data_IF_531101232839
#
_entry.id   IF_531101232839
#
_cell.length_a   1.000
_cell.length_b   1.000
_cell.length_c   1.000
_cell.angle_alpha   90.00
_cell.angle_beta   90.00
_cell.angle_gamma   90.00
#
_symmetry.space_group_name_H-M   'P 1'
#
loop_
_entity.id
_entity.type
_entity.pdbx_description
1 polymer ?
#
# COMPACT_ATOMS: atom_id res chain seq x y z
N UNK A 1 8.62 -13.55 -7.13
CA UNK A 1 8.85 -12.68 -8.57
C UNK A 1 10.44 -11.96 -8.02
N UNK A 2 11.46 -12.12 -9.05
CA UNK A 2 12.70 -11.72 -8.95
C UNK A 2 12.88 -10.27 -8.89
N UNK A 3 13.21 -9.22 -7.74
CA UNK A 3 13.56 -7.59 -7.82
C UNK A 3 14.00 -7.15 -9.43
N UNK A 4 14.89 -7.83 -9.58
CA UNK A 4 16.11 -7.37 -10.90
C UNK A 4 15.15 -7.68 -12.36
N UNK A 5 14.23 -8.46 -12.26
CA UNK A 5 13.27 -8.80 -13.38
C UNK A 5 12.38 -7.34 -13.72
N UNK A 6 11.99 -6.96 -12.30
CA UNK A 6 10.87 -5.78 -12.09
C UNK A 6 11.10 -4.53 -13.29
N UNK A 7 12.89 -4.76 -12.47
CA UNK A 7 13.10 -3.52 -13.13
C UNK A 7 13.81 -3.14 -14.30
N UNK A 8 13.84 -4.35 -15.01
CA UNK A 8 14.01 -4.15 -16.41
C UNK A 8 12.33 -4.22 -17.55
N UNK A 9 11.74 -4.47 -16.83
CA UNK A 9 9.85 -4.01 -16.93
C UNK A 9 9.51 -2.84 -17.45
N UNK A 10 10.40 -1.91 -16.70
CA UNK A 10 9.64 -0.82 -16.75
C UNK A 10 8.28 -0.54 -15.64
N UNK A 11 7.60 0.73 -15.26
CA UNK A 11 7.08 0.93 -14.18
C UNK A 11 5.42 0.81 -14.85
N UNK A 12 5.20 0.71 -16.17
CA UNK A 12 3.98 0.92 -17.19
C UNK A 12 3.85 -0.95 -17.11
N UNK A 13 4.48 -1.75 -17.62
CA UNK A 13 4.27 -3.01 -16.79
C UNK A 13 4.10 -3.32 -15.84
N UNK A 14 4.18 -3.34 -14.68
CA UNK A 14 4.17 -3.37 -13.04
C UNK A 14 2.91 -2.97 -13.12
N UNK A 15 2.42 -1.94 -13.59
CA UNK A 15 1.01 -1.25 -13.27
C UNK A 15 -0.02 -2.11 -14.10
N UNK A 16 0.48 -2.26 -15.19
CA UNK A 16 -0.24 -3.56 -16.52
C UNK A 16 -0.74 -4.89 -15.56
N UNK A 17 0.43 -5.33 -14.51
CA UNK A 17 0.28 -6.57 -14.02
C UNK A 17 -0.77 -6.48 -12.90
N UNK A 18 -0.59 -5.15 -11.73
CA UNK A 18 -1.36 -4.91 -10.87
C UNK A 18 -2.86 -4.73 -11.43
N UNK A 19 -3.08 -4.34 -12.69
CA UNK A 19 -4.43 -3.98 -13.07
C UNK A 19 -5.22 -5.45 -13.61
N UNK A 20 -4.31 -6.02 -14.16
CA UNK A 20 -4.88 -7.70 -14.85
C UNK A 20 -5.35 -8.25 -13.43
N UNK A 21 -4.00 -8.38 -11.94
CA UNK A 21 -4.35 -9.09 -10.93
C UNK A 21 -5.87 -8.43 -10.55
N UNK A 22 -5.95 -7.40 -10.10
CA UNK A 22 -7.26 -6.64 -9.36
C UNK A 22 -8.46 -7.09 -10.39
N UNK A 23 -8.31 -6.67 -11.70
CA UNK A 23 -9.55 -7.24 -12.58
C UNK A 23 -10.20 -8.47 -12.50
N UNK A 24 -9.09 -9.84 -12.46
CA UNK A 24 -9.75 -10.97 -12.04
C UNK A 24 -10.31 -11.23 -11.06
N UNK A 25 -10.48 -10.46 -9.74
CA UNK A 25 -11.10 -10.21 -8.77
C UNK A 25 -12.64 -10.38 -9.10
N UNK A 26 -13.60 -10.83 -9.32
CA UNK A 26 -14.48 -10.66 -9.72
C UNK A 26 -15.79 -11.02 -8.62
N UNK A 27 -16.62 -10.45 -8.62
CA UNK A 27 -18.18 -10.50 -7.17
C UNK A 27 -18.25 -11.80 -7.37
N UNK A 28 -18.14 -13.10 -7.92
CA UNK A 28 -18.33 -14.01 -7.43
C UNK A 28 -17.10 -14.76 -6.70
N UNK A 29 -16.14 -14.02 -7.10
CA UNK A 29 -14.87 -14.89 -6.83
C UNK A 29 -14.93 -14.02 -5.28
N UNK A 30 -14.86 -13.20 -4.77
CA UNK A 30 -15.07 -12.10 -3.48
C UNK A 30 -16.23 -12.95 -2.75
N UNK A 31 -17.24 -13.08 -2.70
CA UNK A 31 -18.27 -13.69 -2.36
C UNK A 31 -18.15 -14.89 -1.99
N UNK A 32 -17.18 -16.00 -3.07
CA UNK A 32 -16.84 -17.44 -2.55
C UNK A 32 -15.43 -17.39 -1.55
N UNK A 33 -14.80 -16.24 -1.69
CA UNK A 33 -13.58 -16.17 -0.50
C UNK A 33 -14.15 -15.72 0.88
N UNK A 34 -15.50 -14.64 0.50
CA UNK A 34 -15.77 -14.76 2.05
C UNK A 34 -16.58 -15.56 2.99
N UNK A 35 -17.87 -16.46 1.81
CA UNK A 35 -18.34 -17.63 2.13
C UNK A 35 -17.16 -19.04 3.20
N UNK A 36 -16.12 -19.29 2.22
CA UNK A 36 -14.80 -19.60 2.67
C UNK A 36 -14.72 -19.27 3.79
N UNK A 37 -14.04 -18.29 3.92
CA UNK A 37 -12.96 -17.80 5.32
C UNK A 37 -14.45 -17.65 6.87
N UNK A 38 -15.62 -17.43 6.29
CA UNK A 38 -16.88 -17.29 7.03
C UNK A 38 -16.55 -18.76 8.11
N UNK A 39 -16.63 -20.17 7.23
CA UNK A 39 -16.50 -21.44 7.53
C UNK A 39 -15.44 -22.05 8.11
N UNK A 40 -14.07 -20.67 7.82
CA UNK A 40 -12.56 -21.54 8.28
C UNK A 40 -11.98 -20.31 8.31
N UNK A 41 -11.80 -19.28 9.38
CA UNK A 41 -11.62 -17.89 9.39
C UNK A 41 -10.11 -17.74 10.09
N UNK A 42 -9.44 -17.04 8.99
CA UNK A 42 -7.99 -17.10 9.23
C UNK A 42 -7.74 -15.80 10.06
N UNK A 43 -6.82 -15.58 10.69
CA UNK A 43 -6.30 -14.44 11.25
C UNK A 43 -5.33 -13.78 10.76
N UNK A 44 -4.91 -13.00 9.72
CA UNK A 44 -4.33 -12.53 9.27
C UNK A 44 -2.97 -11.47 10.39
N UNK A 45 -1.47 -12.76 10.79
CA UNK A 45 -1.25 -11.66 11.43
C UNK A 45 0.53 -11.07 10.52
N UNK A 46 0.85 -10.14 11.28
CA UNK A 46 2.49 -10.07 10.38
C UNK A 46 3.14 -11.08 10.10
N UNK A 47 3.29 -11.84 11.06
CA UNK A 47 4.10 -13.51 10.95
C UNK A 47 3.52 -13.85 10.40
N UNK A 48 1.97 -14.25 9.62
CA UNK A 48 1.70 -14.74 8.93
C UNK A 48 1.17 -14.95 7.54
N UNK A 49 2.02 -13.36 7.07
CA UNK A 49 1.61 -12.66 5.99
C UNK A 49 3.25 -13.46 5.35
N UNK A 50 2.64 -13.59 3.63
CA UNK A 50 3.97 -13.95 3.15
C UNK A 50 5.24 -13.04 3.13
N UNK A 51 5.41 -12.12 3.89
CA UNK A 51 6.43 -10.77 3.64
C UNK A 51 8.10 -11.07 4.12
N UNK A 52 8.04 -12.68 3.55
CA UNK A 52 9.68 -12.55 3.45
C UNK A 52 10.20 -12.35 2.28
N UNK A 53 11.45 -11.43 2.78
CA UNK A 53 12.49 -11.00 1.67
C UNK A 53 12.24 -10.39 0.62
N UNK A 54 12.30 -8.96 0.60
CA UNK A 54 11.82 -8.29 -0.79
C UNK A 54 10.56 -8.48 -1.11
N UNK A 55 9.47 -8.16 -0.07
CA UNK A 55 7.80 -8.21 -0.61
C UNK A 55 7.70 -6.98 0.01
N UNK A 56 6.24 -6.36 -0.48
CA UNK A 56 6.19 -5.18 -0.61
C UNK A 56 4.64 -5.26 -0.19
N UNK A 57 3.51 -4.73 0.75
CA UNK A 57 2.21 -4.60 1.40
C UNK A 57 1.67 -3.43 1.34
N UNK A 58 0.67 -2.50 -0.08
CA UNK A 58 0.26 -1.87 -0.27
C UNK A 58 -1.13 -2.15 0.54
N UNK A 59 -2.07 -0.58 1.20
CA UNK A 59 -2.70 -0.87 2.16
C UNK A 59 -3.93 0.33 1.87
N UNK A 60 -4.67 0.51 2.29
CA UNK A 60 -5.94 1.57 2.52
C UNK A 60 -5.95 2.35 0.58
N UNK A 61 -6.72 3.57 0.71
CA UNK A 61 -7.02 4.00 -0.50
C UNK A 61 -7.17 5.51 -0.76
N UNK A 62 -5.96 5.89 -1.63
CA UNK A 62 -6.40 7.79 -1.95
C UNK A 62 -7.84 8.49 -2.40
N UNK A 63 -8.58 6.96 -2.67
CA UNK A 63 -10.09 7.40 -2.84
C UNK A 63 -10.95 7.86 -1.23
N UNK A 64 -9.88 7.47 -0.12
CA UNK A 64 -10.62 7.33 0.92
C UNK A 64 -10.63 8.76 1.50
N UNK A 65 -11.81 9.33 1.45
CA UNK A 65 -12.27 11.07 2.13
C UNK A 65 -11.85 11.23 3.48
N UNK A 66 -10.59 10.80 4.03
CA UNK A 66 -10.16 11.48 5.25
C UNK A 66 -10.09 12.90 5.78
N UNK A 67 -9.62 13.69 4.80
CA UNK A 67 -9.79 14.94 5.00
C UNK A 67 -11.61 15.70 5.05
N UNK A 68 -12.21 15.40 4.68
CA UNK A 68 -13.65 15.61 4.96
C UNK A 68 -13.95 15.42 6.02
N UNK A 69 -13.51 14.63 6.86
CA UNK A 69 -14.33 14.52 8.23
C UNK A 69 -13.91 15.58 9.88
N UNK A 70 -14.90 16.58 9.71
CA UNK A 70 -15.21 17.71 10.43
C UNK A 70 -15.84 17.71 11.80
N UNK A 71 -15.10 17.32 12.90
CA UNK A 71 -16.01 16.92 14.07
C UNK A 71 -16.34 18.20 14.64
N UNK A 72 -16.11 19.53 13.96
CA UNK A 72 -17.02 20.77 14.33
C UNK A 72 -15.61 21.85 14.83
N UNK A 73 -14.33 21.53 14.94
CA UNK A 73 -13.08 21.88 15.54
C UNK A 73 -12.23 22.07 14.12
N UNK A 74 -12.19 22.04 12.55
CA UNK A 74 -11.82 22.03 11.64
C UNK A 74 -11.70 20.55 11.19
N UNK A 75 -11.12 20.84 9.35
CA UNK A 75 -10.61 19.85 8.83
C UNK A 75 -8.98 18.71 9.49
N UNK A 76 -9.19 17.88 9.28
CA UNK A 76 -7.83 17.26 10.04
C UNK A 76 -6.63 17.73 8.93
N UNK A 77 -5.79 17.92 9.82
CA UNK A 77 -4.59 18.06 9.15
C UNK A 77 -3.24 17.34 8.23
N UNK A 78 -3.07 16.15 8.73
CA UNK A 78 -2.40 15.07 8.49
C UNK A 78 -3.52 13.65 8.86
N UNK A 79 -3.10 12.67 7.93
CA UNK A 79 -3.85 11.28 8.21
C UNK A 79 -2.37 10.25 8.49
N UNK A 80 -2.14 9.27 9.31
CA UNK A 80 -1.19 8.65 9.51
C UNK A 80 -1.55 7.18 10.13
N UNK A 81 -0.71 6.49 9.83
CA UNK A 81 -1.27 5.23 10.87
C UNK A 81 -0.47 4.83 12.09
N UNK A 82 -1.07 4.51 12.79
CA UNK A 82 -1.14 3.82 13.99
C UNK A 82 -0.21 3.00 14.04
N UNK A 83 1.06 2.82 15.05
CA UNK A 83 2.17 2.14 15.23
C UNK A 83 2.28 0.94 15.01
N UNK A 84 0.91 0.29 15.42
CA UNK A 84 0.72 -1.01 15.07
C UNK A 84 0.38 -1.31 13.83
N UNK A 85 0.63 -0.92 12.90
CA UNK A 85 0.59 -0.82 11.59
C UNK A 85 1.81 -0.37 10.86
N UNK A 86 2.89 -0.64 11.77
CA UNK A 86 4.34 -0.30 10.77
C UNK A 86 5.06 -2.03 11.09
N UNK A 87 5.50 -2.06 9.86
CA UNK A 87 6.45 -3.18 9.32
C UNK A 87 6.96 -3.10 8.15
N UNK A 88 8.25 -3.76 8.12
CA UNK A 88 9.23 -3.47 6.69
C UNK A 88 8.49 -4.19 5.11
N UNK A 89 8.61 -3.24 4.53
CA UNK A 89 7.53 -3.58 3.35
C UNK A 89 6.45 -2.97 3.69
N UNK A 90 5.49 -2.39 4.46
CA UNK A 90 4.39 -2.00 4.61
C UNK A 90 4.43 -0.39 4.03
N UNK A 91 3.31 -0.17 3.09
CA UNK A 91 2.80 0.56 2.54
C UNK A 91 1.73 1.09 2.73
N UNK A 92 1.30 2.23 2.81
CA UNK A 92 -0.15 2.67 2.79
C UNK A 92 -0.39 4.02 2.37
N UNK A 93 -1.70 3.99 1.62
CA UNK A 93 -2.03 4.95 1.13
C UNK A 93 -3.06 5.82 1.83
N UNK A 94 -2.88 7.04 1.54
CA UNK A 94 -4.28 8.21 1.92
C UNK A 94 -4.23 9.15 0.90
N UNK A 95 -5.34 9.66 0.63
CA UNK A 95 -5.16 10.86 0.03
C UNK A 95 -4.56 12.03 0.29
N UNK A 96 -4.14 12.84 0.15
CA UNK A 96 -2.95 13.77 0.71
C UNK A 96 -4.15 15.39 0.31
N UNK A 97 -2.85 16.15 1.56
CA UNK A 97 -3.62 17.25 1.78
C UNK A 97 -4.21 17.92 0.41
N UNK A 98 -3.44 18.22 -0.42
CA UNK A 98 -3.46 18.95 -1.95
C UNK A 98 -4.65 18.23 -2.49
N UNK A 99 -5.82 18.50 -3.60
CA UNK A 99 -6.57 18.00 -4.36
C UNK A 99 -5.76 17.15 -5.35
N UNK A 100 -5.83 15.88 -5.29
CA UNK A 100 -5.06 14.94 -6.11
C UNK A 100 -3.55 14.64 -6.36
N UNK A 101 -3.28 15.20 -4.88
CA UNK A 101 -2.16 14.56 -4.10
C UNK A 101 -2.30 13.16 -3.69
N UNK A 102 -1.52 12.54 -3.24
CA UNK A 102 -1.40 11.18 -3.05
C UNK A 102 -0.10 10.98 -1.45
N UNK A 103 -0.30 11.08 -0.09
CA UNK A 103 0.32 10.85 1.30
C UNK A 103 0.54 9.22 0.94
N UNK A 104 1.61 8.90 1.03
CA UNK A 104 2.38 7.63 1.34
C UNK A 104 3.27 7.63 2.56
N UNK A 105 2.61 6.66 3.20
CA UNK A 105 3.71 6.16 4.40
C UNK A 105 3.97 4.81 3.72
N UNK A 106 5.76 5.00 3.75
CA UNK A 106 6.40 3.72 3.16
C UNK A 106 7.14 3.44 5.08
N UNK A 107 6.87 2.30 5.55
CA UNK A 107 7.51 1.37 6.73
C UNK A 107 8.77 0.03 6.17
N UNK A 108 10.14 0.65 5.93
CA UNK A 108 11.21 0.31 5.97
C UNK A 108 12.07 0.18 6.39
N UNK A 109 13.24 -1.18 6.82
CA UNK A 109 14.63 -1.00 7.44
C UNK A 109 15.07 0.17 6.72
N UNK A 110 16.11 0.73 7.92
CA UNK A 110 16.63 2.03 7.76
C UNK A 110 17.79 1.63 6.76
N UNK A 111 18.01 0.54 6.17
CA UNK A 111 19.09 0.68 5.09
C UNK A 111 18.26 0.98 3.86
N UNK A 112 17.11 0.53 3.73
CA UNK A 112 16.18 0.26 2.19
C UNK A 112 15.67 2.24 2.38
N UNK A 113 15.45 2.51 3.58
CA UNK A 113 15.11 3.57 3.41
C UNK A 113 16.11 5.00 3.03
N UNK A 114 17.52 4.26 3.32
CA UNK A 114 18.63 5.23 2.96
C UNK A 114 19.06 5.33 1.61
N UNK A 115 18.77 4.15 0.85
CA UNK A 115 18.94 3.53 -0.18
C UNK A 115 17.93 4.55 -1.50
N UNK A 116 16.55 4.50 -0.93
CA UNK A 116 15.45 5.13 -1.52
C UNK A 116 15.67 6.81 -1.03
N UNK A 117 16.36 7.50 -0.53
CA UNK A 117 16.84 8.55 -0.30
C UNK A 117 18.21 9.10 -0.86
N UNK A 118 18.68 8.19 -1.23
CA UNK A 118 19.67 8.21 -2.30
C UNK A 118 19.79 8.10 -3.84
N UNK A 119 17.97 7.72 -3.98
CA UNK A 119 18.51 7.53 -5.30
C UNK A 119 17.41 8.67 -5.79
N UNK A 120 18.29 8.96 -6.81
CA UNK A 120 17.96 10.58 -7.31
C UNK A 120 16.47 10.69 -8.61
N UNK A 121 16.17 9.25 -9.13
CA UNK A 121 14.86 9.23 -9.81
C UNK A 121 13.76 9.00 -8.73
N UNK A 122 13.89 8.20 -8.21
CA UNK A 122 13.27 8.14 -6.78
C UNK A 122 12.68 9.20 -6.17
N UNK A 123 13.73 10.09 -5.69
CA UNK A 123 13.17 11.26 -5.07
C UNK A 123 13.11 12.64 -6.17
N UNK A 124 12.62 12.29 -7.16
CA UNK A 124 12.02 13.47 -8.25
C UNK A 124 10.75 13.04 -8.04
N UNK A 125 9.81 12.12 -7.16
CA UNK A 125 8.65 12.28 -7.42
C UNK A 125 8.02 12.06 -5.81
N UNK A 126 9.07 12.40 -4.65
CA UNK A 126 9.11 12.42 -3.24
C UNK A 126 9.10 13.66 -3.12
N UNK A 127 8.00 14.05 -2.36
CA UNK A 127 8.35 16.22 -2.18
C UNK A 127 7.77 16.12 -0.49
#
# INVERSE_FOLDING_TARGET
MKARYQLEQGLGNVALKMNKFIAAYTDEKIKNFLESWGKNPEILTWDSLPMKNNACFASSSPRFNFYGNDFGWGRPMAVRSGPANKADGKITLFAGVEEGSVDVEACFLPETLQGMGNDTEFMQFVY
#
